data_IF_096029182343
#
_entry.id   IF_096029182343
#
_cell.length_a   1.000
_cell.length_b   1.000
_cell.length_c   1.000
_cell.angle_alpha   90.00
_cell.angle_beta   90.00
_cell.angle_gamma   90.00
#
_symmetry.space_group_name_H-M   'P 1'
#
loop_
_entity.id
_entity.type
_entity.pdbx_description
1 polymer ?
#
# COMPACT_ATOMS: atom_id res chain seq x y z
N UNK A 1 -82.51 -10.37 2.99
CA UNK A 1 -82.14 -11.02 3.74
C UNK A 1 -81.90 -12.59 3.36
N UNK A 2 -80.69 -13.06 3.69
CA UNK A 2 -79.97 -14.16 2.96
C UNK A 2 -79.03 -14.37 1.68
N UNK A 3 -77.79 -14.25 2.60
CA UNK A 3 -77.04 -14.69 1.75
C UNK A 3 -76.19 -16.20 1.38
N UNK A 4 -77.01 -16.83 0.27
CA UNK A 4 -76.33 -17.99 0.03
C UNK A 4 -75.39 -18.34 -0.53
N UNK A 5 -74.46 -19.01 0.24
CA UNK A 5 -72.78 -19.56 -0.52
C UNK A 5 -72.69 -20.85 -1.29
N UNK A 6 -71.47 -20.69 -2.11
CA UNK A 6 -70.78 -21.47 -2.56
C UNK A 6 -69.60 -21.35 -2.72
N UNK A 7 -68.72 -21.91 -1.77
CA UNK A 7 -67.60 -22.14 -1.70
C UNK A 7 -67.15 -23.23 -3.02
N UNK A 8 -66.17 -22.62 -3.95
CA UNK A 8 -65.40 -23.40 -4.78
C UNK A 8 -64.31 -23.51 -4.72
N UNK A 9 -63.26 -24.34 -4.54
CA UNK A 9 -61.81 -25.23 -4.02
C UNK A 9 -60.55 -24.72 -5.23
N UNK A 10 -59.82 -24.54 -4.52
CA UNK A 10 -58.28 -24.37 -5.12
C UNK A 10 -57.98 -25.04 -6.21
N UNK A 11 -56.87 -24.31 -6.65
CA UNK A 11 -55.23 -24.64 -6.33
C UNK A 11 -54.42 -23.45 -6.79
N UNK A 12 -54.07 -23.09 -5.34
CA UNK A 12 -53.01 -22.19 -5.20
C UNK A 12 -51.73 -22.67 -4.79
N UNK A 13 -51.83 -23.47 -4.99
CA UNK A 13 -50.19 -24.59 -5.07
C UNK A 13 -49.11 -24.63 -5.82
N UNK A 14 -49.57 -24.11 -7.33
CA UNK A 14 -48.83 -24.28 -8.56
C UNK A 14 -48.07 -22.94 -8.95
N UNK A 15 -48.24 -21.53 -8.61
CA UNK A 15 -47.26 -20.58 -9.18
C UNK A 15 -46.50 -20.39 -8.27
N UNK A 16 -45.94 -20.68 -7.20
CA UNK A 16 -44.99 -20.61 -6.20
C UNK A 16 -43.42 -21.43 -5.99
N UNK A 17 -43.62 -22.81 -7.36
CA UNK A 17 -42.51 -23.46 -7.58
C UNK A 17 -42.00 -22.96 -8.75
N UNK A 18 -42.50 -22.14 -9.66
CA UNK A 18 -41.56 -21.85 -10.87
C UNK A 18 -41.16 -20.90 -10.54
N UNK A 19 -41.48 -19.71 -9.55
CA UNK A 19 -40.50 -18.23 -8.89
C UNK A 19 -39.38 -18.49 -8.18
N UNK A 20 -39.20 -20.23 -7.47
CA UNK A 20 -38.28 -20.62 -7.32
C UNK A 20 -37.04 -21.02 -8.40
N UNK A 21 -37.55 -21.58 -9.39
CA UNK A 21 -36.80 -22.15 -10.72
C UNK A 21 -36.23 -21.11 -10.86
N UNK A 22 -36.28 -19.51 -10.91
CA UNK A 22 -35.65 -18.89 -12.01
C UNK A 22 -34.57 -18.03 -11.16
N UNK A 23 -34.92 -17.88 -9.60
CA UNK A 23 -33.95 -17.72 -9.12
C UNK A 23 -32.57 -17.93 -9.02
N UNK A 24 -32.07 -19.30 -9.08
CA UNK A 24 -31.24 -20.13 -8.67
C UNK A 24 -30.27 -20.13 -10.00
N UNK A 25 -30.33 -19.45 -10.75
CA UNK A 25 -29.97 -19.51 -11.89
C UNK A 25 -29.01 -18.07 -12.24
N UNK A 26 -28.90 -17.23 -11.28
CA UNK A 26 -27.67 -15.54 -11.33
C UNK A 26 -27.07 -15.73 -10.44
N UNK A 27 -26.38 -16.60 -9.66
CA UNK A 27 -25.60 -16.57 -8.53
C UNK A 27 -24.11 -17.35 -8.89
N UNK A 28 -23.89 -17.61 -10.30
CA UNK A 28 -22.90 -18.11 -10.86
C UNK A 28 -22.36 -17.50 -12.27
N UNK A 29 -21.71 -16.10 -11.65
CA UNK A 29 -21.01 -16.29 -12.85
C UNK A 29 -20.29 -14.68 -12.05
N UNK A 30 -19.43 -14.54 -10.71
CA UNK A 30 -18.39 -13.65 -10.77
C UNK A 30 -17.69 -14.30 -9.50
N UNK A 31 -16.89 -15.19 -10.43
CA UNK A 31 -15.44 -15.90 -10.01
C UNK A 31 -14.54 -14.83 -10.18
N UNK A 32 -14.79 -13.70 -9.46
CA UNK A 32 -13.32 -13.14 -9.02
C UNK A 32 -12.15 -13.93 -8.57
N UNK A 33 -11.33 -14.70 -9.45
CA UNK A 33 -9.92 -15.02 -9.70
C UNK A 33 -9.42 -14.34 -8.09
N UNK A 34 -9.72 -15.02 -6.64
CA UNK A 34 -8.83 -14.10 -6.28
C UNK A 34 -6.88 -14.61 -6.10
N UNK A 35 -6.85 -14.18 -7.13
CA UNK A 35 -5.56 -14.30 -7.74
C UNK A 35 -4.68 -15.19 -6.57
N UNK A 36 -4.54 -16.22 -6.66
CA UNK A 36 -3.51 -17.11 -6.25
C UNK A 36 -1.79 -16.91 -6.54
N UNK A 37 -1.49 -16.19 -8.10
CA UNK A 37 -0.62 -15.57 -7.90
C UNK A 37 -0.52 -14.20 -7.60
N UNK A 38 -0.96 -13.71 -7.36
CA UNK A 38 -0.85 -12.37 -6.45
C UNK A 38 -0.61 -12.23 -4.97
N UNK A 39 -1.38 -13.35 -4.46
CA UNK A 39 -0.73 -14.32 -3.10
C UNK A 39 0.21 -14.61 -3.05
N UNK A 40 1.05 -15.01 -4.25
CA UNK A 40 2.58 -15.45 -4.16
C UNK A 40 3.45 -14.66 -4.93
N UNK A 41 2.73 -13.90 -5.46
CA UNK A 41 3.44 -12.81 -5.97
C UNK A 41 4.11 -13.26 -7.36
N UNK A 42 3.67 -14.41 -8.05
CA UNK A 42 3.92 -14.90 -9.11
C UNK A 42 3.18 -14.16 -10.47
N UNK A 43 2.61 -13.50 -10.57
CA UNK A 43 2.08 -12.28 -11.49
C UNK A 43 2.58 -10.75 -11.17
N UNK A 44 2.46 -10.11 -12.38
CA UNK A 44 2.80 -8.84 -12.08
C UNK A 44 2.14 -7.95 -11.46
N UNK A 45 2.27 -7.15 -10.15
CA UNK A 45 1.07 -6.55 -9.38
C UNK A 45 0.61 -5.16 -10.62
N UNK A 46 -0.99 -5.27 -10.43
CA UNK A 46 -1.53 -4.53 -11.10
C UNK A 46 -1.43 -2.95 -10.42
N UNK A 47 -1.45 -3.35 -9.41
CA UNK A 47 -1.25 -1.64 -8.41
C UNK A 47 0.31 -1.36 -7.95
N UNK A 48 1.39 -2.02 -8.31
CA UNK A 48 2.54 -1.97 -7.79
C UNK A 48 2.85 -2.29 -6.31
N UNK A 49 1.73 -2.93 -5.78
CA UNK A 49 2.11 -2.79 -4.43
C UNK A 49 3.51 -4.26 -3.64
N UNK A 50 3.83 -4.90 -5.32
CA UNK A 50 4.53 -5.70 -4.61
C UNK A 50 5.66 -6.33 -5.79
N UNK A 51 7.03 -6.82 -5.82
CA UNK A 51 7.43 -7.02 -7.27
C UNK A 51 7.18 -8.53 -7.72
N UNK A 52 6.55 -8.80 -8.93
CA UNK A 52 6.08 -10.43 -9.54
C UNK A 52 8.21 -11.57 -8.32
N UNK A 53 8.13 -12.44 -8.08
CA UNK A 53 9.19 -13.09 -7.72
C UNK A 53 9.77 -12.59 -6.43
N UNK A 54 9.80 -11.87 -6.03
CA UNK A 54 10.38 -11.10 -4.80
C UNK A 54 10.54 -12.06 -3.35
N UNK A 55 9.43 -13.23 -3.54
CA UNK A 55 9.29 -14.06 -2.11
C UNK A 55 9.37 -15.27 -2.68
N UNK A 56 10.05 -15.83 -4.10
CA UNK A 56 11.07 -16.68 -4.57
C UNK A 56 10.15 -17.92 -5.55
N UNK A 57 8.62 -17.47 -5.54
CA UNK A 57 7.81 -18.11 -7.00
C UNK A 57 7.96 -16.94 -8.20
N UNK A 58 7.92 -17.89 -9.56
CA UNK A 58 8.21 -17.30 -10.62
C UNK A 58 7.88 -17.39 -11.74
N UNK A 59 6.61 -18.17 -11.59
CA UNK A 59 5.89 -19.18 -12.71
C UNK A 59 5.45 -18.36 -13.39
N UNK A 60 4.93 -17.37 -13.09
CA UNK A 60 4.10 -16.03 -14.55
C UNK A 60 4.88 -14.44 -14.40
N UNK A 61 6.11 -14.46 -13.99
CA UNK A 61 7.03 -13.13 -13.82
C UNK A 61 7.65 -12.73 -15.23
N UNK A 62 7.75 -11.46 -15.80
CA UNK A 62 8.57 -11.71 -16.71
C UNK A 62 10.10 -11.22 -16.58
N UNK A 63 11.06 -11.63 -16.78
CA UNK A 63 12.55 -11.52 -16.63
C UNK A 63 12.83 -10.07 -15.84
N UNK A 64 13.12 -10.29 -14.67
CA UNK A 64 13.62 -8.93 -13.35
C UNK A 64 15.09 -9.49 -12.78
N UNK A 65 15.10 -9.22 -11.27
CA UNK A 65 15.85 -9.10 -10.69
C UNK A 65 15.87 -10.56 -9.59
N UNK A 66 14.59 -11.04 -10.02
CA UNK A 66 14.24 -12.45 -8.90
C UNK A 66 13.81 -12.96 -10.07
N UNK A 67 13.45 -13.15 -11.25
CA UNK A 67 13.07 -14.07 -11.74
C UNK A 67 13.82 -14.09 -12.91
N UNK A 68 14.30 -15.12 -13.97
CA UNK A 68 15.06 -15.40 -15.40
C UNK A 68 14.62 -16.54 -15.60
N UNK A 69 13.69 -16.67 -17.02
CA UNK A 69 13.01 -17.90 -17.59
C UNK A 69 11.67 -18.49 -16.87
N UNK A 70 11.52 -17.68 -15.52
CA UNK A 70 10.33 -18.10 -15.19
C UNK A 70 10.54 -18.97 -14.09
N UNK A 71 12.08 -18.84 -13.26
CA UNK A 71 12.45 -19.04 -12.36
C UNK A 71 13.23 -18.32 -10.98
N UNK A 72 13.27 -18.48 -9.90
CA UNK A 72 14.06 -17.74 -9.30
C UNK A 72 15.36 -17.62 -9.26
N UNK A 73 15.95 -16.39 -9.54
CA UNK A 73 17.43 -16.23 -9.82
C UNK A 73 18.05 -16.59 -8.07
N UNK A 74 19.17 -17.43 -8.07
CA UNK A 74 19.97 -17.43 -6.51
C UNK A 74 20.67 -16.74 -6.70
N UNK A 75 20.10 -15.19 -5.90
CA UNK A 75 21.04 -14.38 -5.69
C UNK A 75 21.89 -14.43 -3.83
N UNK A 76 23.15 -15.15 -4.03
CA UNK A 76 23.95 -15.31 -3.07
C UNK A 76 23.52 -14.56 -2.01
N UNK A 77 22.98 -14.08 -0.84
CA UNK A 77 23.32 -13.22 0.13
C UNK A 77 24.82 -13.17 0.62
N UNK A 78 25.50 -12.99 -0.21
CA UNK A 78 26.88 -12.63 -0.17
C UNK A 78 26.97 -11.26 -0.13
N UNK A 79 27.81 -10.36 0.59
CA UNK A 79 28.29 -8.71 0.12
C UNK A 79 29.35 -8.98 -0.72
N UNK A 80 29.37 -8.35 -1.71
CA UNK A 80 30.25 -8.10 -2.79
C UNK A 80 31.50 -7.41 -2.32
N UNK A 81 33.04 -8.53 -1.97
CA UNK A 81 34.21 -8.00 -1.50
C UNK A 81 34.93 -7.95 -2.66
N UNK A 82 34.76 -7.20 -4.01
CA UNK A 82 36.10 -6.47 -4.75
C UNK A 82 36.87 -6.07 -4.28
N UNK A 83 37.92 -5.89 -3.73
CA UNK A 83 38.89 -5.23 -3.15
C UNK A 83 39.33 -4.83 -4.90
N UNK A 84 38.56 -3.51 -5.83
CA UNK A 84 39.48 -2.73 -6.56
C UNK A 84 40.14 -1.55 -6.04
N UNK A 85 41.23 -1.83 -6.68
CA UNK A 85 42.38 -0.99 -5.95
C UNK A 85 42.38 1.04 -5.86
N UNK A 86 42.36 1.38 -4.63
CA UNK A 86 42.35 2.82 -4.83
C UNK A 86 43.41 3.56 -5.35
N UNK A 87 43.61 4.14 -6.67
CA UNK A 87 44.99 4.66 -7.03
C UNK A 87 44.31 6.10 -7.81
N UNK A 88 44.94 7.26 -7.02
CA UNK A 88 44.50 8.40 -7.48
C UNK A 88 45.22 9.20 -9.16
N UNK A 89 44.01 9.65 -9.75
CA UNK A 89 44.84 10.16 -10.92
C UNK A 89 43.98 10.68 -11.37
N UNK A 90 43.69 12.57 -10.88
CA UNK A 90 42.63 13.56 -11.82
C UNK A 90 43.54 13.55 -13.27
N UNK A 91 43.03 13.41 -14.17
CA UNK A 91 43.09 14.68 -15.50
C UNK A 91 41.47 15.26 -16.00
N UNK A 92 41.72 16.19 -15.91
CA UNK A 92 40.45 16.74 -16.39
C UNK A 92 40.99 16.63 -18.43
N UNK A 93 39.69 16.35 -18.61
CA UNK A 93 39.08 17.06 -20.48
C UNK A 93 38.43 15.93 -21.27
N UNK A 94 37.25 15.97 -20.51
CA UNK A 94 36.20 15.56 -21.53
C UNK A 94 34.89 15.72 -21.15
N UNK A 95 34.30 17.30 -20.97
CA UNK A 95 32.76 17.32 -20.89
C UNK A 95 32.37 16.77 -22.20
N UNK A 96 31.43 15.62 -22.07
CA UNK A 96 30.40 15.33 -22.78
C UNK A 96 29.40 14.47 -22.55
N UNK A 97 28.78 14.61 -22.06
CA UNK A 97 27.25 13.32 -22.01
C UNK A 97 27.13 12.49 -20.85
N UNK A 98 26.89 13.53 -19.68
CA UNK A 98 26.14 12.70 -18.75
C UNK A 98 24.93 12.66 -18.76
N UNK A 99 24.49 11.92 -19.53
CA UNK A 99 22.84 11.75 -19.47
C UNK A 99 22.46 11.35 -18.09
N UNK A 100 21.34 12.25 -17.35
CA UNK A 100 21.15 12.24 -15.76
C UNK A 100 20.33 10.49 -15.91
N UNK A 101 20.71 9.85 -14.47
CA UNK A 101 20.75 8.43 -14.23
C UNK A 101 19.18 8.84 -13.85
N UNK A 102 18.62 7.86 -14.24
CA UNK A 102 16.95 7.57 -14.27
C UNK A 102 16.81 8.08 -12.57
N UNK A 103 15.98 9.24 -12.46
CA UNK A 103 15.39 9.53 -10.68
C UNK A 103 15.31 8.17 -10.01
N UNK A 104 16.00 8.26 -8.98
CA UNK A 104 15.44 7.32 -7.73
C UNK A 104 14.58 7.28 -7.17
N UNK A 105 13.34 6.44 -7.70
CA UNK A 105 11.79 6.72 -7.00
C UNK A 105 11.54 6.23 -5.68
N UNK A 106 11.80 6.60 -4.61
CA UNK A 106 11.60 5.95 -3.41
C UNK A 106 10.37 5.36 -3.06
N UNK A 107 9.78 4.33 -2.53
CA UNK A 107 8.22 4.29 -1.99
C UNK A 107 8.27 4.46 -0.73
N UNK A 108 6.96 4.48 -0.22
CA UNK A 108 6.98 5.18 1.39
C UNK A 108 7.22 4.08 2.18
N UNK A 109 7.24 2.80 1.99
CA UNK A 109 8.13 1.73 2.24
C UNK A 109 9.42 1.97 2.67
N UNK A 110 10.60 2.86 1.80
CA UNK A 110 11.57 2.64 2.17
C UNK A 110 11.72 4.09 3.14
N UNK A 111 10.28 5.24 2.92
CA UNK A 111 11.00 5.82 4.20
C UNK A 111 10.60 5.72 5.63
N UNK A 112 9.24 4.57 5.48
CA UNK A 112 8.96 3.78 6.84
C UNK A 112 10.28 3.51 7.42
N UNK A 113 10.98 2.53 6.35
CA UNK A 113 12.11 1.54 6.87
C UNK A 113 12.79 2.13 7.91
N UNK A 114 13.24 3.26 6.94
CA UNK A 114 14.79 4.55 7.20
C UNK A 114 14.07 5.19 8.66
N UNK A 115 12.44 5.85 8.91
CA UNK A 115 12.14 6.62 9.79
C UNK A 115 12.12 5.22 11.63
N UNK A 116 11.03 5.01 11.24
CA UNK A 116 10.25 3.76 11.93
C UNK A 116 11.03 3.36 13.30
N UNK A 117 12.43 2.64 12.66
CA UNK A 117 13.55 2.08 13.60
C UNK A 117 14.22 2.50 14.76
N UNK A 118 14.64 4.26 13.90
CA UNK A 118 15.16 5.43 14.88
C UNK A 118 14.02 5.89 15.78
N UNK A 119 13.01 6.14 15.66
CA UNK A 119 11.67 6.43 16.63
C UNK A 119 11.40 5.17 17.75
N UNK A 120 12.63 3.95 17.43
CA UNK A 120 12.07 2.86 18.54
C UNK A 120 10.66 2.51 18.32
N UNK A 121 10.65 2.55 16.91
CA UNK A 121 8.22 2.53 16.51
C UNK A 121 8.66 0.58 15.34
N UNK A 122 7.59 -0.18 15.66
CA UNK A 122 7.19 -1.09 15.35
C UNK A 122 6.61 -1.17 13.86
N UNK A 123 6.90 -1.32 12.65
CA UNK A 123 6.78 -1.36 11.44
C UNK A 123 5.09 -2.17 11.45
N UNK A 124 4.36 -1.65 10.48
CA UNK A 124 3.16 -2.41 10.22
C UNK A 124 2.22 -2.71 11.19
N UNK A 125 2.20 -2.26 12.39
CA UNK A 125 1.64 -2.88 13.61
C UNK A 125 0.22 -2.98 13.43
N UNK A 126 0.16 -4.38 13.70
CA UNK A 126 -1.38 -4.67 13.32
C UNK A 126 -2.46 -4.44 14.62
N UNK A 127 -3.75 -4.18 14.07
CA UNK A 127 -4.50 -3.93 14.97
C UNK A 127 -5.71 -4.81 14.73
N UNK A 128 -6.47 -4.36 15.81
CA UNK A 128 -7.87 -5.79 16.22
C UNK A 128 -9.04 -6.13 14.65
N UNK A 129 -8.88 -5.15 13.99
CA UNK A 129 -9.76 -4.76 12.92
C UNK A 129 -9.34 -5.53 11.75
N UNK A 130 -7.92 -5.41 11.93
CA UNK A 130 -6.43 -6.17 10.77
C UNK A 130 -6.11 -5.10 9.63
N UNK A 131 -6.32 -4.12 10.38
CA UNK A 131 -5.65 -2.64 9.54
C UNK A 131 -3.88 -2.54 10.30
N UNK A 132 -3.32 -1.81 9.40
CA UNK A 132 -1.76 -1.57 9.89
C UNK A 132 -1.51 -0.25 10.23
N UNK A 133 -0.81 0.16 11.10
CA UNK A 133 -0.05 1.22 11.05
C UNK A 133 1.00 1.19 11.06
N UNK A 134 1.61 2.46 9.82
CA UNK A 134 2.83 2.09 9.18
C UNK A 134 4.06 2.06 9.93
N UNK A 135 3.83 3.00 11.18
CA UNK A 135 4.80 2.77 12.22
C UNK A 135 4.12 2.95 13.75
N UNK A 136 4.16 2.00 14.48
CA UNK A 136 3.56 2.56 15.90
C UNK A 136 5.05 2.74 16.92
N UNK A 137 4.92 3.50 17.46
CA UNK A 137 5.92 4.08 18.76
C UNK A 137 4.98 3.78 20.30
N UNK A 138 6.25 3.89 21.43
CA UNK A 138 5.27 4.63 22.70
C UNK A 138 4.53 5.42 22.78
N UNK A 139 4.39 6.57 21.91
CA UNK A 139 3.64 7.79 22.05
C UNK A 139 2.60 7.97 20.87
N UNK A 140 3.29 7.27 20.03
CA UNK A 140 2.30 7.79 18.63
C UNK A 140 2.25 6.64 17.77
N UNK A 141 0.66 6.98 17.11
CA UNK A 141 0.09 5.88 15.68
C UNK A 141 0.44 6.53 14.60
N UNK A 142 1.64 6.20 13.91
CA UNK A 142 2.21 6.95 12.73
C UNK A 142 1.80 6.22 11.48
N UNK A 143 0.85 7.76 10.43
CA UNK A 143 0.74 7.56 9.00
C UNK A 143 2.11 7.98 8.31
N UNK A 144 2.34 7.25 7.58
CA UNK A 144 3.31 7.91 6.29
C UNK A 144 2.68 7.61 5.16
N UNK A 145 3.14 9.45 4.52
CA UNK A 145 1.68 9.12 3.06
C UNK A 145 2.55 10.25 2.08
N UNK A 146 2.88 9.91 0.94
CA UNK A 146 3.69 11.32 -0.24
C UNK A 146 2.47 12.58 0.12
N UNK A 147 2.75 13.63 -0.05
CA UNK A 147 2.64 14.82 0.08
C UNK A 147 0.96 15.24 -0.90
N UNK A 148 0.79 14.62 -1.94
CA UNK A 148 0.09 14.67 -2.44
C UNK A 148 -1.01 13.82 -1.65
N UNK A 149 -1.35 13.14 -1.30
CA UNK A 149 -2.16 12.36 -0.55
C UNK A 149 -2.52 12.83 1.48
N UNK A 150 -1.66 13.98 1.31
CA UNK A 150 -2.35 15.10 2.41
C UNK A 150 -3.56 14.48 3.38
N UNK A 151 -4.57 14.24 2.77
CA UNK A 151 -5.58 14.15 3.06
C UNK A 151 -6.46 12.80 3.51
N UNK A 152 -5.73 11.63 2.40
CA UNK A 152 -6.11 10.45 3.48
C UNK A 152 -4.70 10.68 4.92
N UNK A 153 -3.74 10.89 4.74
CA UNK A 153 -3.04 10.69 6.09
C UNK A 153 -3.64 11.50 7.16
N UNK A 154 -4.35 12.26 7.03
CA UNK A 154 -4.74 12.80 8.32
C UNK A 154 -6.20 11.68 8.54
N UNK A 155 -7.02 11.14 7.80
CA UNK A 155 -7.81 10.45 8.00
C UNK A 155 -7.53 8.78 8.60
N UNK A 156 -6.19 8.70 8.07
CA UNK A 156 -5.56 7.05 8.68
C UNK A 156 -4.84 7.67 10.04
N UNK A 157 -3.87 8.78 9.83
CA UNK A 157 -3.45 8.68 11.74
C UNK A 157 -4.67 9.14 12.93
N UNK A 158 -5.74 9.44 12.72
CA UNK A 158 -6.59 9.70 13.39
C UNK A 158 -7.37 8.27 13.64
N UNK A 159 -7.41 7.68 12.80
CA UNK A 159 -8.45 6.44 12.66
C UNK A 159 -7.36 5.27 13.87
N UNK A 160 -6.06 5.35 13.46
CA UNK A 160 -5.00 4.56 14.21
C UNK A 160 -5.09 4.88 15.85
N UNK A 161 -4.91 6.41 15.64
CA UNK A 161 -4.88 7.07 17.26
C UNK A 161 -6.38 6.24 18.04
N UNK A 162 -7.44 6.70 17.40
CA UNK A 162 -8.56 6.34 18.00
C UNK A 162 -8.67 4.52 18.30
N UNK A 163 -7.77 3.77 17.85
CA UNK A 163 -7.79 2.24 17.96
C UNK A 163 -6.61 1.96 18.88
N UNK A 164 -5.64 2.86 18.56
CA UNK A 164 -4.40 2.43 19.80
C UNK A 164 -4.17 3.46 21.06
N UNK A 165 -5.27 4.69 21.29
CA UNK A 165 -5.32 5.46 22.29
C UNK A 165 -3.71 6.12 22.04
N UNK A 166 -2.91 6.10 21.21
CA UNK A 166 -1.68 7.09 21.39
C UNK A 166 -1.80 8.65 20.79
N UNK A 167 -1.23 9.18 20.40
CA UNK A 167 -1.40 10.51 19.56
C UNK A 167 -1.31 10.12 17.86
N UNK A 168 -2.16 10.89 17.14
CA UNK A 168 -2.04 10.93 15.80
C UNK A 168 -0.51 11.30 15.58
N UNK A 169 0.26 10.52 14.38
CA UNK A 169 1.29 10.58 14.04
C UNK A 169 1.18 11.07 12.80
N UNK A 170 1.81 12.07 11.89
CA UNK A 170 1.65 11.96 10.46
C UNK A 170 3.28 12.42 9.61
N UNK A 171 3.84 11.05 9.05
CA UNK A 171 5.09 11.76 8.52
C UNK A 171 4.62 11.98 6.92
N UNK A 172 4.84 13.24 6.70
CA UNK A 172 4.18 13.68 5.29
C UNK A 172 5.08 13.72 4.48
N UNK A 173 6.00 12.45 3.28
CA UNK A 173 6.76 12.93 2.83
C UNK A 173 6.89 13.81 1.59
N UNK A 174 7.63 14.51 1.27
CA UNK A 174 7.98 15.83 0.56
C UNK A 174 8.60 15.12 -0.49
N UNK A 175 8.12 14.69 -1.83
CA UNK A 175 8.95 14.13 -3.00
C UNK A 175 9.15 15.13 -4.43
N UNK A 176 8.39 15.94 -3.86
CA UNK A 176 8.27 17.09 -5.12
C UNK A 176 7.93 18.18 -4.63
N UNK A 177 8.76 19.74 -5.19
CA UNK A 177 8.85 20.60 -5.12
C UNK A 177 7.13 20.99 -4.79
N UNK A 178 6.24 20.83 -5.20
CA UNK A 178 4.56 21.35 -5.08
C UNK A 178 4.05 20.67 -4.08
N UNK A 179 4.46 19.58 -3.69
CA UNK A 179 4.25 18.95 -2.05
C UNK A 179 4.25 20.03 -0.59
N UNK A 180 5.25 21.04 -1.00
CA UNK A 180 4.80 22.19 0.02
C UNK A 180 3.73 22.62 0.08
N UNK A 181 2.83 22.87 -0.93
CA UNK A 181 1.51 23.28 -1.18
C UNK A 181 0.92 22.45 -0.31
N UNK A 182 0.63 21.56 -0.16
CA UNK A 182 0.23 20.27 0.64
C UNK A 182 0.51 20.37 1.87
N UNK A 183 1.50 20.26 2.86
CA UNK A 183 2.14 20.26 3.65
C UNK A 183 1.68 21.84 4.22
N UNK A 184 1.47 23.01 3.60
CA UNK A 184 0.38 24.41 4.13
C UNK A 184 -1.21 23.93 4.09
N UNK A 185 -1.69 23.36 3.45
CA UNK A 185 -3.04 22.67 3.74
C UNK A 185 -3.14 21.95 4.94
N UNK A 186 -2.24 20.69 4.92
CA UNK A 186 -2.49 19.59 6.27
C UNK A 186 -2.44 20.71 7.39
N UNK A 187 -1.45 21.48 7.40
CA UNK A 187 -1.26 22.46 9.06
C UNK A 187 -2.11 23.30 8.69
N UNK A 188 -2.84 23.71 7.65
CA UNK A 188 -3.70 24.87 8.14
C UNK A 188 -4.67 24.03 8.41
N UNK A 189 -5.27 22.34 8.51
CA UNK A 189 -6.74 21.99 8.51
C UNK A 189 -6.41 21.60 10.30
N UNK A 190 -5.18 21.16 10.32
CA UNK A 190 -5.32 20.92 11.67
C UNK A 190 -5.12 21.92 12.77
N UNK A 191 -4.32 22.91 12.28
CA UNK A 191 -5.02 24.31 13.57
C UNK A 191 -6.41 24.73 13.13
N UNK A 192 -6.82 24.95 11.72
CA UNK A 192 -8.04 25.68 12.14
C UNK A 192 -9.16 24.57 13.05
N UNK A 193 -8.93 23.09 12.97
CA UNK A 193 -9.51 22.34 13.65
C UNK A 193 -9.09 21.91 14.96
N UNK A 194 -8.08 22.79 15.43
CA UNK A 194 -7.73 22.11 16.88
C UNK A 194 -7.37 20.81 16.87
N UNK A 195 -7.15 20.13 16.01
CA UNK A 195 -6.78 18.54 15.74
C UNK A 195 -5.72 18.23 16.74
N UNK A 196 -5.27 17.50 17.47
CA UNK A 196 -4.15 16.69 18.21
C UNK A 196 -3.17 15.80 17.56
N UNK A 197 -2.68 16.67 15.97
CA UNK A 197 -1.73 15.66 15.29
C UNK A 197 -0.42 16.32 14.66
N UNK A 198 0.76 15.36 15.09
CA UNK A 198 1.68 15.75 15.15
C UNK A 198 2.41 15.47 14.01
N UNK A 199 2.90 16.44 13.07
CA UNK A 199 3.42 16.59 11.44
C UNK A 199 4.84 16.67 11.34
N UNK A 200 5.25 15.41 11.30
CA UNK A 200 6.86 15.36 10.52
C UNK A 200 7.15 15.58 9.27
N UNK A 201 7.80 15.62 8.66
CA UNK A 201 8.52 15.74 7.11
C UNK A 201 9.68 15.21 6.66
N UNK A 202 9.56 14.54 5.68
CA UNK A 202 11.17 13.79 5.28
C UNK A 202 10.94 13.77 4.00
N UNK A 203 12.23 13.90 2.46
CA UNK A 203 12.42 14.20 1.54
C UNK A 203 13.41 12.69 0.98
N UNK A 204 13.40 12.36 -0.23
CA UNK A 204 14.38 11.78 -0.69
C UNK A 204 15.40 12.26 -0.36
N UNK A 205 16.17 12.99 0.07
CA UNK A 205 17.61 13.70 0.25
C UNK A 205 17.81 13.08 1.52
N UNK A 206 16.90 12.73 2.48
CA UNK A 206 17.23 12.05 3.87
C UNK A 206 17.31 10.97 4.00
N UNK A 207 17.25 9.85 2.71
CA UNK A 207 17.35 8.77 3.08
C UNK A 207 18.95 8.24 2.43
N UNK A 208 19.35 9.10 1.93
CA UNK A 208 21.29 9.18 1.52
C UNK A 208 21.74 9.42 2.53
N UNK A 209 21.74 10.46 3.84
CA UNK A 209 22.36 10.44 5.16
C UNK A 209 22.31 9.54 6.10
#
# INVERSE_FOLDING_TARGET
MQYNGRMKTKPLTFLLALTFLFIGFYVVIAEAHRSGCHRWHSCPSDSGSYICGDIGYCSACPDNQFCEGGKPVARSLEPNKSNESFDPYTKEDSLNNFTPNKAIKYREADYVNYVCPRMSGIIEYSLDDGSRVDCETETHSIEFDFGKKWAEAIGQALYYSSKTGKQAGIFLIIAENNDRNNLRKIKRVIKEKKMNIKIWTISPEDLNK
#
